data_IF_731253896722
#
_entry.id   IF_731253896722
#
_cell.length_a   1.000
_cell.length_b   1.000
_cell.length_c   1.000
_cell.angle_alpha   90.00
_cell.angle_beta   90.00
_cell.angle_gamma   90.00
#
_symmetry.space_group_name_H-M   'P 1'
#
loop_
_entity.id
_entity.type
_entity.pdbx_description
1 polymer ?
#
# COMPACT_ATOMS: atom_id res chain seq x y z
N UNK A 1 -17.91 -12.80 -1.34
CA UNK A 1 -16.96 -13.59 -1.80
C UNK A 1 -16.97 -12.81 -3.49
N UNK A 2 -17.79 -11.68 -3.73
CA UNK A 2 -17.66 -11.43 -4.97
C UNK A 2 -17.00 -9.84 -5.23
N UNK A 3 -16.56 -8.97 -3.95
CA UNK A 3 -16.05 -8.06 -3.74
C UNK A 3 -14.56 -8.36 -3.64
N UNK A 4 -14.34 -9.20 -2.87
CA UNK A 4 -12.82 -9.43 -2.76
C UNK A 4 -12.35 -9.80 -4.38
N UNK A 5 -13.39 -10.95 -4.94
CA UNK A 5 -12.77 -11.35 -5.96
C UNK A 5 -12.66 -10.09 -6.89
N UNK A 6 -13.46 -9.55 -7.40
CA UNK A 6 -13.47 -7.99 -8.07
C UNK A 6 -12.01 -7.20 -7.61
N UNK A 7 -11.60 -7.29 -6.52
CA UNK A 7 -10.45 -6.65 -6.26
C UNK A 7 -9.54 -6.89 -6.21
N UNK A 8 -9.11 -8.90 -6.32
CA UNK A 8 -8.10 -9.45 -6.35
C UNK A 8 -7.88 -9.66 -8.00
N UNK A 9 -8.96 -9.22 -8.92
CA UNK A 9 -8.79 -9.19 -10.45
C UNK A 9 -8.15 -8.29 -10.76
N UNK A 10 -8.70 -6.63 -10.15
CA UNK A 10 -8.50 -5.25 -10.49
C UNK A 10 -6.94 -5.22 -10.23
N UNK A 11 -6.70 -5.65 -8.73
CA UNK A 11 -4.85 -5.66 -8.12
C UNK A 11 -4.10 -6.35 -9.31
N UNK A 12 -4.63 -7.74 -9.68
CA UNK A 12 -3.56 -8.66 -10.47
C UNK A 12 -3.76 -8.05 -11.72
N UNK A 13 -4.21 -7.46 -12.64
CA UNK A 13 -4.76 -6.80 -13.96
C UNK A 13 -3.11 -5.72 -14.32
N UNK A 14 -3.34 -4.49 -13.01
CA UNK A 14 -2.51 -3.60 -12.88
C UNK A 14 -1.53 -3.46 -12.06
N UNK A 15 -0.81 -4.55 -11.57
CA UNK A 15 0.28 -5.07 -10.87
C UNK A 15 0.70 -4.28 -9.87
N UNK A 16 -0.87 -4.20 -8.85
CA UNK A 16 -0.98 -3.05 -7.33
C UNK A 16 0.12 -4.48 -6.27
N UNK A 17 0.56 -3.40 -5.53
CA UNK A 17 0.98 -4.23 -4.73
C UNK A 17 0.06 -4.55 -2.96
N UNK A 18 -1.16 -3.27 -3.42
CA UNK A 18 -2.18 -3.69 -2.30
C UNK A 18 -3.25 -2.77 -3.25
N UNK A 19 -4.89 -2.86 -3.04
CA UNK A 19 -5.86 -2.58 -3.44
C UNK A 19 -7.16 -2.09 -1.91
N UNK A 20 -7.42 -0.66 -2.16
CA UNK A 20 -8.87 -0.32 -1.32
C UNK A 20 -9.96 -0.83 -1.75
N UNK A 21 -11.05 -0.99 -1.53
CA UNK A 21 -12.60 -1.03 -1.56
C UNK A 21 -13.07 0.14 -2.45
N UNK A 22 -12.66 1.13 -2.17
CA UNK A 22 -13.21 2.79 -2.41
C UNK A 22 -12.34 3.07 -3.32
N UNK A 23 -11.18 2.83 -4.43
CA UNK A 23 -10.77 2.56 -5.60
C UNK A 23 -11.04 1.70 -6.78
N UNK A 24 -12.14 1.12 -6.38
CA UNK A 24 -13.03 0.45 -7.35
C UNK A 24 -14.64 1.15 -6.74
N UNK A 25 -15.10 2.21 -6.42
CA UNK A 25 -15.69 2.70 -6.07
C UNK A 25 -17.11 1.91 -5.13
N UNK A 26 -16.09 1.29 -4.08
CA UNK A 26 -16.94 0.71 -2.95
C UNK A 26 -16.83 1.11 -1.96
N UNK A 27 -17.32 1.57 -0.56
CA UNK A 27 -17.19 2.75 0.20
C UNK A 27 -17.79 1.80 1.16
N UNK A 28 -16.67 -0.04 1.80
CA UNK A 28 -16.37 -0.21 2.54
C UNK A 28 -14.93 -0.15 3.43
N UNK A 29 -14.49 -0.81 4.41
CA UNK A 29 -13.37 -0.80 4.89
C UNK A 29 -12.49 -2.08 4.47
N UNK A 30 -12.38 -2.63 3.36
CA UNK A 30 -11.79 -2.98 2.68
C UNK A 30 -10.47 -3.26 2.21
N UNK A 31 -9.28 -4.12 2.39
CA UNK A 31 -8.14 -3.91 1.69
C UNK A 31 -7.81 -5.07 1.03
N UNK A 32 -6.95 -5.07 0.12
CA UNK A 32 -6.15 -6.26 0.02
C UNK A 32 -5.37 -5.53 -0.54
N UNK A 33 -3.69 -6.92 -0.05
CA UNK A 33 -2.39 -6.34 -0.32
C UNK A 33 -1.37 -7.99 -0.51
N UNK A 34 -0.52 -8.23 -1.11
CA UNK A 34 0.71 -8.86 -0.90
C UNK A 34 0.68 -9.24 -2.48
N UNK A 35 2.35 -9.84 -2.43
CA UNK A 35 2.68 -10.55 -3.56
C UNK A 35 4.38 -11.36 -3.49
N UNK A 36 4.33 -12.06 -3.86
CA UNK A 36 5.44 -12.68 -3.94
C UNK A 36 6.57 -11.70 -5.06
N UNK A 37 6.80 -11.15 -5.85
CA UNK A 37 7.49 -9.97 -6.22
C UNK A 37 6.29 -9.42 -7.17
N UNK A 38 6.90 -7.90 -7.28
CA UNK A 38 6.03 -7.10 -7.90
C UNK A 38 7.19 -5.86 -9.04
N UNK A 39 6.75 -5.73 -9.98
CA UNK A 39 6.95 -5.06 -11.11
C UNK A 39 7.30 -4.07 -10.79
N UNK A 40 6.58 -3.13 -9.89
CA UNK A 40 6.03 -1.89 -9.83
C UNK A 40 7.17 -1.26 -8.48
N UNK A 41 7.47 -2.62 -8.04
CA UNK A 41 8.44 -2.41 -6.77
C UNK A 41 9.60 -3.90 -6.92
N UNK A 42 10.70 -3.64 -7.86
CA UNK A 42 11.38 -4.92 -7.73
C UNK A 42 12.21 -5.47 -6.80
N UNK A 43 12.38 -4.34 -6.20
CA UNK A 43 13.46 -4.92 -4.68
C UNK A 43 12.68 -5.04 -3.11
N UNK A 44 11.03 -4.93 -3.06
CA UNK A 44 9.94 -5.10 -2.26
C UNK A 44 10.43 -6.52 -1.71
N UNK A 45 10.72 -6.80 -0.24
CA UNK A 45 10.29 -7.95 0.16
C UNK A 45 9.03 -8.58 0.00
N UNK A 46 8.99 -9.88 -0.03
CA UNK A 46 7.58 -10.49 -0.23
C UNK A 46 6.64 -10.65 0.78
N UNK A 47 5.26 -9.83 0.46
CA UNK A 47 4.29 -9.59 1.19
C UNK A 47 3.08 -10.60 1.51
N UNK A 48 2.73 -11.69 2.63
CA UNK A 48 1.66 -12.31 2.06
C UNK A 48 0.05 -11.79 1.71
N UNK A 49 0.03 -12.38 0.69
CA UNK A 49 -1.78 -12.16 0.64
C UNK A 49 -2.32 -11.91 1.32
N UNK A 50 -2.83 -10.51 1.75
CA UNK A 50 -3.93 -10.36 3.29
C UNK A 50 -5.25 -10.01 2.39
N UNK A 51 -6.14 -10.05 3.08
CA UNK A 51 -7.93 -9.38 2.87
C UNK A 51 -7.57 -9.09 4.22
N UNK A 52 -7.87 -7.52 4.38
CA UNK A 52 -7.71 -6.83 5.81
C UNK A 52 -9.09 -6.28 5.80
N UNK A 53 -10.22 -6.29 6.51
CA UNK A 53 -11.36 -5.91 7.12
C UNK A 53 -11.74 -5.31 7.91
N UNK A 54 -12.15 -3.76 8.38
CA UNK A 54 -11.79 -2.83 9.39
C UNK A 54 -10.59 -3.07 10.06
N UNK A 55 -9.50 -2.46 9.13
CA UNK A 55 -8.63 -2.20 9.97
C UNK A 55 -8.50 -1.25 10.78
N UNK A 56 -7.79 -1.84 11.70
CA UNK A 56 -6.60 -0.61 12.87
C UNK A 56 -5.54 -0.99 12.88
N UNK A 57 -5.00 0.13 12.76
CA UNK A 57 -3.38 0.62 12.34
C UNK A 57 -2.99 1.60 13.98
N UNK A 58 -2.11 0.50 14.75
CA UNK A 58 -1.25 1.27 16.06
C UNK A 58 0.44 1.07 15.47
N UNK A 59 1.21 2.26 15.37
CA UNK A 59 1.92 2.42 15.63
C UNK A 59 2.92 1.81 16.84
N UNK A 60 4.19 1.29 16.12
CA UNK A 60 4.83 0.47 17.31
C UNK A 60 6.04 1.18 18.13
N UNK A 61 6.68 2.06 17.26
CA UNK A 61 7.58 3.09 17.80
C UNK A 61 7.12 4.98 17.24
N UNK A 62 7.80 6.09 17.38
CA UNK A 62 7.44 7.35 16.31
C UNK A 62 8.58 7.11 15.18
N UNK A 63 9.27 5.93 15.16
CA UNK A 63 10.76 5.89 13.62
C UNK A 63 9.59 5.87 12.61
N UNK A 64 10.05 6.66 11.51
CA UNK A 64 9.59 6.59 9.72
C UNK A 64 10.63 5.98 8.95
N UNK A 65 10.35 5.45 8.29
CA UNK A 65 11.04 4.79 6.93
C UNK A 65 10.53 5.83 5.74
N UNK A 66 11.35 6.85 5.12
CA UNK A 66 10.45 7.10 3.61
C UNK A 66 11.19 6.22 2.72
N UNK A 67 10.16 6.40 1.71
CA UNK A 67 10.32 5.92 0.45
C UNK A 67 9.42 6.21 -0.85
N UNK A 68 9.80 5.34 -1.78
CA UNK A 68 8.83 5.70 -3.20
C UNK A 68 7.34 5.41 -2.96
N UNK A 69 6.67 6.10 -3.25
CA UNK A 69 5.33 5.28 -3.48
C UNK A 69 4.72 5.71 -4.35
N UNK A 70 3.75 5.01 -5.10
CA UNK A 70 3.13 5.31 -5.98
C UNK A 70 1.49 4.81 -5.79
N UNK A 71 0.24 4.75 -6.92
CA UNK A 71 -0.80 4.35 -6.09
C UNK A 71 -1.40 4.09 -7.82
N UNK A 72 -2.83 3.12 -7.59
CA UNK A 72 -2.92 2.85 -8.78
C UNK A 72 -4.65 3.73 -9.05
N UNK A 73 -4.51 4.49 -8.22
CA UNK A 73 -5.23 5.93 -8.21
C UNK A 73 -4.87 7.40 -8.81
N UNK A 74 -3.49 6.92 -9.06
CA UNK A 74 -2.94 8.01 -9.01
C UNK A 74 -1.55 7.95 -10.18
N UNK A 75 -1.91 7.43 -11.41
CA UNK A 75 -1.17 6.47 -12.54
C UNK A 75 -0.02 7.48 -12.74
N UNK A 76 1.22 7.29 -13.24
CA UNK A 76 2.18 7.54 -13.59
C UNK A 76 2.87 8.40 -12.73
N UNK A 77 2.70 8.55 -11.97
CA UNK A 77 3.60 9.57 -10.53
C UNK A 77 3.85 8.82 -9.34
N UNK A 78 4.83 9.36 -8.97
CA UNK A 78 5.31 8.66 -7.73
C UNK A 78 5.61 9.45 -6.69
N UNK A 79 6.04 9.51 -5.51
CA UNK A 79 6.30 10.54 -4.51
C UNK A 79 7.06 9.86 -3.25
N UNK A 80 8.31 10.91 -2.94
CA UNK A 80 8.94 10.39 -1.04
C UNK A 80 8.13 10.25 -0.32
N UNK A 81 7.17 9.58 0.42
CA UNK A 81 6.55 9.29 1.52
C UNK A 81 7.18 9.18 2.94
N UNK A 82 7.01 9.36 4.17
CA UNK A 82 7.47 8.74 5.07
C UNK A 82 6.27 8.05 5.77
N UNK A 83 6.75 7.09 6.09
CA UNK A 83 5.64 6.05 6.83
C UNK A 83 6.75 5.60 8.19
N UNK A 84 4.85 4.94 9.15
CA UNK A 84 5.91 4.41 10.18
C UNK A 84 6.15 3.40 9.91
N UNK A 85 7.90 2.92 10.12
CA UNK A 85 8.46 2.04 10.21
C UNK A 85 8.24 0.42 10.88
N UNK A 86 7.31 0.68 11.94
CA UNK A 86 6.75 -0.78 12.52
C UNK A 86 5.90 -0.28 12.88
N UNK A 87 4.52 -1.13 12.72
CA UNK A 87 3.23 -0.77 13.52
C UNK A 87 2.21 -2.49 13.45
N UNK A 88 1.98 -2.11 14.42
CA UNK A 88 0.57 -3.64 14.80
C UNK A 88 -0.58 -2.90 13.47
N UNK A 89 -1.64 -4.13 13.18
CA UNK A 89 -2.73 -4.09 12.51
C UNK A 89 -3.26 -5.37 12.90
N UNK A 90 -4.93 -4.96 13.09
CA UNK A 90 -6.01 -5.62 13.61
C UNK A 90 -7.41 -5.60 12.72
N UNK A 91 -7.36 -6.87 12.68
CA UNK A 91 -9.30 -6.67 11.96
C UNK A 91 -9.39 -7.87 11.79
N UNK A 92 -10.08 -8.45 10.27
CA UNK A 92 -10.90 -9.84 10.17
C UNK A 92 -10.13 -10.02 8.63
N UNK A 93 -10.37 -11.51 8.47
CA UNK A 93 -9.83 -12.18 7.28
C UNK A 93 -11.27 -12.02 6.60
N UNK A 94 -11.98 -12.59 5.31
CA UNK A 94 -12.70 -12.89 4.57
C UNK A 94 -13.69 -13.81 5.32
N UNK A 95 -12.78 -14.69 5.98
CA UNK A 95 -13.91 -15.53 6.65
C UNK A 95 -14.79 -15.26 8.16
N UNK A 96 -14.17 -14.01 8.37
CA UNK A 96 -14.74 -13.53 10.07
C UNK A 96 -13.08 -13.54 10.86
N UNK A 97 -12.18 -14.24 10.57
CA UNK A 97 -11.39 -14.76 11.78
C UNK A 97 -10.71 -13.37 12.26
N UNK A 98 -10.26 -13.47 13.09
CA UNK A 98 -9.36 -11.99 13.71
C UNK A 98 -7.95 -12.23 13.30
N UNK A 99 -7.70 -10.90 12.82
CA UNK A 99 -5.79 -10.57 12.29
C UNK A 99 -5.33 -9.96 13.03
N UNK A 100 -4.07 -10.38 13.79
CA UNK A 100 -3.35 -9.39 14.63
C UNK A 100 -2.03 -9.46 14.20
N UNK A 101 -1.35 -8.57 13.84
CA UNK A 101 0.13 -8.67 12.88
C UNK A 101 1.17 -7.77 13.21
N UNK A 102 2.27 -7.79 14.07
CA UNK A 102 3.12 -6.49 13.98
C UNK A 102 4.08 -6.75 12.63
N UNK A 103 4.64 -5.94 11.77
CA UNK A 103 4.91 -5.40 10.46
C UNK A 103 5.85 -4.64 10.69
N UNK A 104 6.77 -4.26 9.21
CA UNK A 104 7.99 -3.44 9.33
C UNK A 104 8.49 -3.35 8.27
N UNK A 105 8.90 -2.29 8.00
CA UNK A 105 9.40 -1.67 6.33
C UNK A 105 8.47 -1.96 5.23
N UNK A 106 8.56 -2.72 3.74
CA UNK A 106 7.85 -2.63 2.71
C UNK A 106 6.54 -3.13 3.40
N UNK A 107 5.99 -4.07 4.41
CA UNK A 107 4.45 -4.59 4.72
C UNK A 107 4.21 -3.45 5.68
N UNK A 108 4.87 -2.84 6.41
CA UNK A 108 4.26 -1.71 7.34
C UNK A 108 3.82 -0.59 6.20
N UNK A 109 4.54 0.03 4.81
CA UNK A 109 4.41 1.08 4.24
C UNK A 109 3.00 0.96 3.68
N UNK A 110 2.84 -0.50 2.60
CA UNK A 110 1.76 -0.87 2.13
C UNK A 110 0.22 -1.28 2.73
N UNK A 111 0.41 -1.82 3.58
CA UNK A 111 -0.88 -1.47 4.66
C UNK A 111 -1.35 -0.01 5.42
N UNK A 112 -0.16 0.67 5.46
CA UNK A 112 -0.82 2.28 5.73
C UNK A 112 -1.47 2.84 4.40
N UNK A 113 -0.33 2.38 3.07
CA UNK A 113 -1.13 3.13 1.98
C UNK A 113 -2.47 2.75 1.87
N UNK A 114 -2.77 1.38 2.02
CA UNK A 114 -3.90 1.13 1.81
C UNK A 114 -4.89 1.36 2.70
N UNK A 115 -4.79 1.40 3.88
CA UNK A 115 -5.60 1.68 4.94
C UNK A 115 -5.79 3.66 4.88
N UNK A 116 -4.96 3.82 4.39
CA UNK A 116 -5.04 5.78 3.96
C UNK A 116 -6.27 5.71 2.90
N UNK A 117 -6.53 5.00 1.81
CA UNK A 117 -7.79 4.87 1.12
C UNK A 117 -8.99 4.59 1.57
N UNK A 118 -9.09 4.01 2.94
CA UNK A 118 -10.07 3.82 3.45
C UNK A 118 -10.71 5.23 4.11
N UNK A 119 -9.66 5.67 4.36
CA UNK A 119 -10.04 7.67 4.64
C UNK A 119 -10.07 8.13 4.36
N UNK A 120 -10.03 8.39 2.83
CA UNK A 120 -9.81 9.19 1.85
C UNK A 120 -8.74 10.05 1.66
N UNK A 121 -7.65 9.32 2.29
CA UNK A 121 -5.96 10.17 2.76
C UNK A 121 -5.54 9.24 1.28
N UNK A 122 -4.37 10.34 0.58
CA UNK A 122 -3.98 9.69 -1.01
C UNK A 122 -2.27 10.42 -0.65
N UNK A 123 -1.51 9.36 -1.00
CA UNK A 123 -0.18 9.22 -1.25
C UNK A 123 0.75 11.01 -0.90
N UNK A 124 -0.47 11.60 -1.93
CA UNK A 124 0.23 12.93 -2.18
C UNK A 124 0.08 13.93 -0.54
N UNK A 125 -0.96 13.66 -0.49
CA UNK A 125 -1.27 14.26 1.18
C UNK A 125 -0.23 13.77 2.00
N UNK A 126 0.46 12.91 2.14
CA UNK A 126 1.95 12.56 2.92
C UNK A 126 2.94 12.57 2.43
N UNK A 127 3.05 13.65 1.31
CA UNK A 127 4.33 13.87 1.01
C UNK A 127 4.77 15.22 1.41
N UNK A 128 6.00 15.36 2.11
CA UNK A 128 6.91 16.27 2.58
C UNK A 128 7.56 16.80 1.89
N UNK A 129 8.16 16.28 1.00
CA UNK A 129 9.26 17.36 0.02
C UNK A 129 9.15 17.20 -1.41
N UNK A 130 8.12 18.14 -1.89
CA UNK A 130 7.68 18.52 -3.15
C UNK A 130 8.56 18.14 -4.50
N UNK A 131 9.80 18.23 -4.00
CA UNK A 131 10.86 18.18 -4.78
C UNK A 131 11.08 16.99 -4.87
N UNK A 132 10.73 16.25 -4.09
CA UNK A 132 10.90 14.31 -4.28
C UNK A 132 9.22 13.70 -5.05
N UNK A 133 8.50 14.56 -6.06
CA UNK A 133 7.13 13.81 -6.42
C UNK A 133 7.13 14.52 -7.89
N UNK A 134 6.86 13.26 -8.53
CA UNK A 134 7.24 13.56 -9.78
C UNK A 134 6.96 12.52 -11.24
N UNK A 135 6.80 12.72 -12.59
CA UNK A 135 6.37 11.29 -13.62
C UNK A 135 7.95 10.40 -13.02
N UNK A 136 7.12 8.94 -13.06
CA UNK A 136 7.65 7.76 -13.22
C UNK A 136 9.08 7.54 -14.03
N UNK A 137 8.41 7.99 -15.74
CA UNK A 137 9.38 8.47 -16.49
C UNK A 137 10.52 9.32 -16.04
N UNK A 138 10.16 10.24 -15.50
CA UNK A 138 11.62 11.27 -15.52
C UNK A 138 12.15 10.94 -14.07
N UNK A 139 11.53 10.65 -12.74
CA UNK A 139 12.34 9.85 -11.84
C UNK A 139 12.81 8.72 -12.01
N UNK A 140 12.61 8.05 -12.43
CA UNK A 140 12.81 6.44 -12.90
C UNK A 140 12.96 6.02 -14.60
N UNK A 141 13.94 6.73 -15.19
CA UNK A 141 13.89 6.44 -16.55
C UNK A 141 14.18 5.24 -16.98
N UNK A 142 15.25 4.03 -16.21
CA UNK A 142 15.53 2.76 -16.53
C UNK A 142 14.37 1.70 -15.93
N UNK A 143 12.82 2.47 -15.52
CA UNK A 143 11.40 1.79 -14.91
C UNK A 143 12.09 1.10 -13.63
N UNK A 144 13.02 1.69 -13.03
CA UNK A 144 13.44 0.53 -11.70
C UNK A 144 12.92 2.01 -10.54
N UNK A 145 11.99 1.46 -9.42
CA UNK A 145 11.93 2.83 -8.31
C UNK A 145 13.22 2.26 -7.53
N UNK A 146 14.20 3.18 -7.74
CA UNK A 146 15.47 2.97 -6.77
C UNK A 146 15.04 2.68 -5.47
N UNK A 147 15.93 1.78 -4.78
CA UNK A 147 16.14 1.37 -3.56
C UNK A 147 15.02 2.62 -2.34
N UNK A 148 14.64 2.61 -1.18
CA UNK A 148 14.23 2.95 -0.19
C UNK A 148 16.22 2.93 0.48
N UNK A 149 16.60 4.58 0.19
CA UNK A 149 18.13 4.56 0.52
C UNK A 149 17.88 5.18 1.85
#
# INVERSE_FOLDING_TARGET
DALVADMQDTMRHLDGAGLAAPQIGVDLRVVIFGFESNPRYPQAEPVPFTVLINPELTPLSEDEEEGWEGCLSVPGLRGWVPRYARLRYRGFDAAGSAIDRSVSGFHARVVQHECDHLDGILYPMRIRDFTRFGFTEVLFPEGNVAPDD
#
